data_IF_659692558231
#
_entry.id   IF_659692558231
#
_cell.length_a   1.000
_cell.length_b   1.000
_cell.length_c   1.000
_cell.angle_alpha   90.00
_cell.angle_beta   90.00
_cell.angle_gamma   90.00
#
_symmetry.space_group_name_H-M   'P 1'
#
loop_
_entity.id
_entity.type
_entity.pdbx_description
1 polymer ?
#
# COMPACT_ATOMS: atom_id res chain seq x y z
N UNK A 1 -28.91 -6.22 -14.16
CA UNK A 1 -28.27 -6.36 -16.07
C UNK A 1 -27.15 -6.59 -15.90
N UNK A 2 -26.29 -6.92 -16.85
CA UNK A 2 -25.07 -7.85 -16.90
C UNK A 2 -23.70 -6.62 -17.19
N UNK A 3 -22.95 -6.48 -15.97
CA UNK A 3 -22.22 -5.54 -16.25
C UNK A 3 -20.90 -5.84 -16.37
N UNK A 4 -20.22 -5.50 -17.25
CA UNK A 4 -18.51 -5.52 -17.42
C UNK A 4 -18.07 -4.56 -16.82
N UNK A 5 -16.73 -5.03 -16.25
CA UNK A 5 -15.24 -4.02 -15.96
C UNK A 5 -14.48 -4.31 -16.78
N UNK A 6 -13.84 -3.58 -16.73
CA UNK A 6 -12.50 -3.83 -17.56
C UNK A 6 -11.56 -3.19 -16.46
N UNK A 7 -10.25 -3.56 -15.76
CA UNK A 7 -9.47 -3.01 -15.43
C UNK A 7 -8.15 -3.13 -15.84
N UNK A 8 -7.04 -2.31 -15.34
CA UNK A 8 -5.98 -2.96 -15.45
C UNK A 8 -5.22 -3.79 -14.51
N UNK A 9 -4.21 -4.83 -14.61
CA UNK A 9 -3.71 -5.72 -13.83
C UNK A 9 -3.00 -5.02 -12.77
N UNK A 10 -3.13 -3.64 -12.30
CA UNK A 10 -2.58 -3.06 -11.26
C UNK A 10 -2.80 -2.97 -10.04
N UNK A 11 -2.35 -3.01 -8.33
CA UNK A 11 -3.16 -2.55 -7.22
C UNK A 11 -3.99 -1.92 -7.42
N UNK A 12 -3.29 -0.46 -7.42
CA UNK A 12 -4.01 1.00 -7.46
C UNK A 12 -5.15 0.89 -7.98
N UNK A 13 -5.47 0.06 -9.27
CA UNK A 13 -6.45 0.20 -10.01
C UNK A 13 -7.69 -0.82 -10.13
N UNK A 14 -7.14 -1.89 -10.38
CA UNK A 14 -7.77 -3.22 -10.08
C UNK A 14 -8.75 -3.79 -8.62
N UNK A 15 -8.22 -3.36 -7.33
CA UNK A 15 -8.93 -3.28 -5.97
C UNK A 15 -9.80 -2.36 -5.89
N UNK A 16 -9.72 -1.00 -5.92
CA UNK A 16 -10.69 0.02 -5.59
C UNK A 16 -12.27 -0.82 -7.02
N UNK A 17 -12.05 -0.75 -8.09
CA UNK A 17 -13.04 -1.19 -9.28
C UNK A 17 -13.58 -2.69 -9.05
N UNK A 18 -12.35 -3.41 -8.31
CA UNK A 18 -13.04 -4.85 -8.21
C UNK A 18 -14.16 -4.91 -6.63
N UNK A 19 -13.76 -4.17 -5.85
CA UNK A 19 -14.51 -3.81 -4.72
C UNK A 19 -16.02 -3.39 -5.20
N UNK A 20 -16.16 -2.63 -5.94
CA UNK A 20 -17.06 -2.08 -6.67
C UNK A 20 -17.87 -3.25 -7.49
N UNK A 21 -17.34 -3.88 -7.91
CA UNK A 21 -17.73 -5.11 -9.35
C UNK A 21 -18.77 -6.13 -8.14
N UNK A 22 -18.02 -6.06 -7.13
CA UNK A 22 -18.34 -7.43 -5.78
C UNK A 22 -19.99 -6.72 -5.07
N UNK A 23 -19.92 -5.69 -4.54
CA UNK A 23 -21.11 -4.92 -4.43
C UNK A 23 -22.32 -4.95 -5.23
N UNK A 24 -22.09 -4.23 -6.58
CA UNK A 24 -23.00 -4.55 -7.50
C UNK A 24 -23.37 -5.73 -7.84
N UNK A 25 -22.52 -7.09 -8.20
CA UNK A 25 -23.03 -8.72 -8.10
C UNK A 25 -23.84 -8.79 -6.71
N UNK A 26 -23.49 -8.64 -5.28
CA UNK A 26 -24.12 -8.89 -3.95
C UNK A 26 -25.37 -8.54 -4.40
N UNK A 27 -25.47 -7.19 -4.86
CA UNK A 27 -26.96 -6.43 -5.35
C UNK A 27 -27.94 -6.95 -6.11
N UNK A 28 -27.29 -7.96 -6.99
CA UNK A 28 -27.71 -8.76 -8.45
C UNK A 28 -27.78 -8.60 -9.14
N UNK A 29 -27.12 -7.81 -9.37
CA UNK A 29 -26.16 -7.64 -11.27
C UNK A 29 -25.83 -8.81 -11.29
N UNK A 30 -25.83 -9.50 -12.60
CA UNK A 30 -24.72 -10.15 -13.44
C UNK A 30 -23.52 -9.70 -13.72
N UNK A 31 -22.06 -9.37 -13.15
CA UNK A 31 -21.33 -8.91 -13.14
C UNK A 31 -20.22 -9.76 -13.95
N UNK A 32 -18.98 -9.39 -14.92
CA UNK A 32 -18.08 -10.23 -15.27
C UNK A 32 -16.80 -9.13 -15.00
N UNK A 33 -15.77 -9.47 -14.34
CA UNK A 33 -14.81 -8.63 -14.34
C UNK A 33 -13.37 -8.75 -15.36
N UNK A 34 -13.12 -8.38 -16.07
CA UNK A 34 -12.38 -8.67 -16.89
C UNK A 34 -10.80 -8.08 -16.82
N UNK A 35 -9.27 -8.69 -16.44
CA UNK A 35 -8.31 -8.06 -16.37
C UNK A 35 -7.03 -9.24 -16.27
N UNK A 36 -5.83 -8.13 -16.69
CA UNK A 36 -4.87 -9.48 -17.09
C UNK A 36 -3.98 -10.17 -15.96
N UNK A 37 -4.53 -9.44 -14.72
CA UNK A 37 -4.22 -10.54 -13.51
C UNK A 37 -4.06 -11.75 -13.50
N UNK A 38 -3.04 -12.07 -12.60
CA UNK A 38 -3.46 -13.88 -13.10
C UNK A 38 -3.91 -14.52 -11.52
N UNK A 39 -4.07 -13.57 -11.30
CA UNK A 39 -5.26 -14.45 -9.51
C UNK A 39 -6.72 -13.56 -9.26
N UNK A 40 -6.96 -12.52 -10.11
CA UNK A 40 -8.38 -12.08 -10.88
C UNK A 40 -9.70 -13.43 -9.87
N UNK A 41 -9.36 -14.29 -10.25
CA UNK A 41 -10.66 -15.45 -10.06
C UNK A 41 -10.31 -15.75 -8.88
N UNK A 42 -9.26 -15.79 -7.84
CA UNK A 42 -9.11 -16.34 -6.23
C UNK A 42 -9.53 -15.24 -5.45
N UNK A 43 -9.29 -13.78 -6.20
CA UNK A 43 -9.63 -12.61 -5.12
C UNK A 43 -11.40 -12.18 -5.63
N UNK A 44 -11.80 -12.34 -6.76
CA UNK A 44 -13.35 -11.77 -7.00
C UNK A 44 -14.66 -13.00 -6.10
N UNK A 45 -14.94 -12.21 -5.29
CA UNK A 45 -16.26 -12.43 -4.60
C UNK A 45 -17.62 -13.46 -5.54
N UNK A 46 -18.24 -14.15 -4.88
CA UNK A 46 -19.21 -15.01 -5.45
C UNK A 46 -20.13 -14.48 -6.51
N UNK A 47 -20.24 -13.13 -6.44
CA UNK A 47 -21.15 -12.61 -7.42
C UNK A 47 -20.36 -12.02 -8.60
N UNK A 48 -18.96 -12.48 -8.69
CA UNK A 48 -18.21 -11.98 -10.10
C UNK A 48 -18.02 -12.50 -10.91
N UNK A 49 -18.08 -12.75 -12.40
CA UNK A 49 -17.53 -14.05 -12.76
C UNK A 49 -16.20 -12.65 -13.35
N UNK A 50 -14.95 -13.38 -12.51
CA UNK A 50 -13.98 -13.20 -13.63
C UNK A 50 -13.27 -14.16 -14.68
N UNK A 51 -12.46 -12.82 -15.65
CA UNK A 51 -12.28 -13.15 -16.81
C UNK A 51 -10.75 -12.55 -17.16
N UNK A 52 -9.99 -13.76 -17.09
CA UNK A 52 -8.62 -13.30 -17.57
C UNK A 52 -8.63 -12.79 -18.98
N UNK A 53 -8.18 -11.50 -19.20
CA UNK A 53 -7.49 -10.68 -20.27
C UNK A 53 -6.88 -9.81 -20.45
N UNK A 54 -5.99 -9.89 -21.16
CA UNK A 54 -4.47 -8.91 -21.67
C UNK A 54 -4.00 -9.09 -20.60
N UNK A 55 -2.43 -8.36 -20.65
CA UNK A 55 -1.43 -9.09 -20.46
C UNK A 55 -1.17 -8.28 -18.88
N UNK A 56 -0.23 -9.14 -18.01
CA UNK A 56 -0.42 -9.09 -16.97
C UNK A 56 0.35 -7.96 -16.15
N UNK A 57 0.51 -7.33 -14.88
CA UNK A 57 1.86 -6.49 -14.94
C UNK A 57 2.46 -6.08 -15.29
N UNK A 58 3.28 -7.37 -14.91
CA UNK A 58 4.53 -8.38 -15.07
C UNK A 58 5.02 -7.47 -16.61
N UNK A 59 4.30 -8.26 -17.39
CA UNK A 59 4.26 -7.90 -18.50
C UNK A 59 4.24 -6.77 -19.42
N UNK A 60 3.71 -5.93 -18.71
CA UNK A 60 3.58 -4.56 -18.78
C UNK A 60 4.94 -3.76 -18.34
N UNK A 61 5.57 -3.65 -17.56
CA UNK A 61 6.35 -3.35 -16.73
C UNK A 61 8.12 -3.65 -16.78
N UNK A 62 8.37 -4.48 -18.15
CA UNK A 62 9.53 -6.20 -18.31
C UNK A 62 10.72 -5.04 -18.23
N UNK A 63 11.22 -3.68 -18.04
CA UNK A 63 12.42 -3.04 -17.70
C UNK A 63 13.52 -3.83 -16.39
N UNK A 64 14.46 -3.51 -16.72
CA UNK A 64 15.63 -4.73 -15.58
C UNK A 64 15.62 -4.30 -14.03
N UNK A 65 15.44 -5.02 -13.41
CA UNK A 65 15.23 -5.09 -12.12
C UNK A 65 16.60 -4.36 -11.40
N UNK A 66 16.47 -3.03 -10.85
CA UNK A 66 17.76 -2.45 -9.65
C UNK A 66 17.27 -3.42 -8.35
N UNK A 67 18.48 -3.72 -7.56
CA UNK A 67 18.40 -4.68 -6.16
C UNK A 67 18.76 -3.40 -5.21
N UNK A 68 18.48 -3.25 -4.28
CA UNK A 68 18.93 -2.57 -3.59
C UNK A 68 19.62 -2.82 -1.95
N UNK A 69 18.46 -3.87 -1.51
CA UNK A 69 18.60 -4.80 -0.46
C UNK A 69 18.66 -6.27 -0.07
N UNK A 70 19.04 -7.21 0.70
CA UNK A 70 18.54 -8.82 0.80
C UNK A 70 17.78 -8.13 1.94
N UNK A 71 16.40 -8.97 2.29
CA UNK A 71 15.99 -8.97 3.23
C UNK A 71 15.95 -10.36 3.64
N UNK A 72 16.31 -11.13 4.90
CA UNK A 72 15.85 -12.26 5.56
C UNK A 72 15.75 -12.99 6.96
N UNK A 73 14.84 -13.63 6.90
CA UNK A 73 14.16 -14.95 8.56
C UNK A 73 15.50 -14.93 8.94
N UNK A 74 15.68 -14.74 10.48
CA UNK A 74 17.04 -15.53 11.31
C UNK A 74 17.31 -17.01 10.71
N UNK A 75 16.38 -17.48 10.28
CA UNK A 75 16.70 -19.05 10.15
C UNK A 75 17.15 -19.28 8.53
N UNK A 76 16.79 -18.07 7.74
CA UNK A 76 17.37 -18.01 6.18
C UNK A 76 18.61 -17.28 6.18
N UNK A 77 18.80 -16.36 7.47
CA UNK A 77 19.89 -15.51 7.52
C UNK A 77 21.53 -15.87 6.80
N UNK A 78 21.50 -16.65 6.73
CA UNK A 78 23.03 -16.99 6.14
C UNK A 78 23.03 -17.64 4.86
N UNK A 79 22.00 -18.07 4.09
CA UNK A 79 21.52 -17.94 2.73
C UNK A 79 21.36 -16.70 2.32
N UNK A 80 20.81 -15.99 2.91
CA UNK A 80 20.56 -14.36 2.23
C UNK A 80 22.21 -13.63 2.39
N UNK A 81 22.78 -13.72 3.49
CA UNK A 81 24.19 -13.61 3.66
C UNK A 81 25.09 -14.08 2.56
N UNK A 82 24.90 -15.12 1.89
CA UNK A 82 25.75 -14.97 0.86
C UNK A 82 25.45 -14.41 -0.25
N UNK A 83 23.83 -14.69 -0.91
CA UNK A 83 23.13 -13.69 -1.89
C UNK A 83 23.38 -12.11 -1.98
N UNK A 84 23.79 -11.69 -0.59
CA UNK A 84 23.77 -10.13 -0.07
C UNK A 84 25.20 -9.62 -0.50
N UNK A 85 25.89 -10.78 -0.17
CA UNK A 85 27.84 -10.31 -0.61
C UNK A 85 27.90 -10.82 -2.11
N UNK A 86 27.09 -11.69 -2.94
CA UNK A 86 27.24 -11.89 -4.16
C UNK A 86 26.85 -10.40 -5.33
N UNK A 87 25.71 -9.91 -4.78
CA UNK A 87 25.12 -8.71 -5.36
C UNK A 87 25.65 -7.60 -4.61
N UNK A 88 26.40 -7.25 -3.85
CA UNK A 88 27.29 -6.04 -3.16
C UNK A 88 26.17 -5.54 -2.67
N UNK A 89 24.80 -5.82 -1.87
CA UNK A 89 23.80 -4.88 -1.13
C UNK A 89 23.66 -5.28 0.21
N UNK A 90 23.33 -4.60 1.30
CA UNK A 90 22.98 -4.58 2.80
C UNK A 90 22.61 -5.78 2.95
N UNK A 91 22.56 -6.80 3.75
CA UNK A 91 21.29 -7.95 4.80
C UNK A 91 20.83 -7.51 5.76
N UNK A 92 19.50 -7.17 5.83
CA UNK A 92 19.31 -7.07 6.36
C UNK A 92 18.23 -8.15 7.33
N UNK A 93 18.30 -8.92 8.26
CA UNK A 93 18.18 -9.73 9.41
C UNK A 93 16.67 -9.63 10.24
N UNK A 94 15.11 -10.14 9.87
CA UNK A 94 13.94 -9.70 10.15
C UNK A 94 14.12 -10.19 12.05
N UNK A 95 13.35 -10.03 12.67
CA UNK A 95 13.89 -10.40 14.22
C UNK A 95 12.44 -11.39 14.36
N UNK A 96 12.41 -12.36 15.52
CA UNK A 96 11.58 -12.97 15.88
C UNK A 96 9.77 -12.85 16.07
N UNK A 97 8.88 -13.24 15.61
CA UNK A 97 7.72 -13.83 15.77
C UNK A 97 6.28 -13.06 15.06
N UNK A 98 6.50 -14.66 14.09
CA UNK A 98 5.18 -14.74 13.33
C UNK A 98 4.27 -14.99 14.07
N UNK A 99 2.97 -14.62 14.26
CA UNK A 99 2.05 -15.60 14.81
C UNK A 99 2.18 -16.88 14.05
N UNK A 100 1.42 -18.09 14.75
CA UNK A 100 1.41 -19.62 14.12
C UNK A 100 0.03 -19.23 13.72
N UNK A 101 0.34 -19.41 12.81
CA UNK A 101 -0.92 -19.00 11.70
C UNK A 101 -1.77 -20.66 11.72
N UNK A 102 -2.72 -21.09 11.76
CA UNK A 102 -2.93 -22.24 11.45
C UNK A 102 -3.19 -22.86 9.61
N UNK A 103 -2.71 -21.81 8.79
CA UNK A 103 -3.35 -22.16 7.80
C UNK A 103 -1.79 -21.86 7.30
N UNK A 104 -0.88 -22.30 6.94
CA UNK A 104 0.18 -23.06 6.56
C UNK A 104 0.73 -21.84 5.30
N UNK A 105 1.61 -21.43 5.36
CA UNK A 105 1.99 -20.39 3.89
C UNK A 105 1.24 -20.25 2.97
N UNK A 106 0.63 -19.22 2.58
CA UNK A 106 -0.35 -19.30 1.41
C UNK A 106 0.94 -18.86 0.15
N UNK A 107 0.92 -19.80 -0.61
CA UNK A 107 2.25 -19.89 -1.90
C UNK A 107 1.48 -18.36 -2.57
N UNK A 108 2.78 -17.97 -2.83
CA UNK A 108 2.76 -16.85 -3.79
C UNK A 108 1.65 -16.13 -4.05
N UNK A 109 1.76 -14.66 -3.62
CA UNK A 109 1.02 -13.48 -4.22
C UNK A 109 2.20 -12.51 -4.02
N UNK A 110 3.05 -12.20 -5.10
CA UNK A 110 3.59 -10.68 -5.28
C UNK A 110 2.79 -9.96 -6.57
N UNK A 111 3.06 -8.97 -6.52
CA UNK A 111 2.85 -7.89 -7.86
C UNK A 111 4.23 -7.19 -7.38
N UNK A 112 4.09 -6.82 -8.23
CA UNK A 112 5.22 -5.98 -9.52
C UNK A 112 6.19 -5.80 -8.60
N UNK A 113 8.09 -5.67 -9.28
CA UNK A 113 9.21 -4.64 -9.83
C UNK A 113 9.71 -4.24 -8.38
N UNK A 114 10.61 -4.80 -7.94
CA UNK A 114 11.74 -4.41 -6.82
C UNK A 114 11.34 -5.39 -5.72
N UNK A 115 12.33 -6.21 -5.42
CA UNK A 115 12.51 -7.51 -4.18
C UNK A 115 11.79 -8.64 -4.38
N UNK A 116 13.16 -9.63 -4.95
CA UNK A 116 12.90 -11.02 -4.96
C UNK A 116 12.16 -11.48 -3.66
N UNK A 117 11.39 -11.79 -3.43
CA UNK A 117 10.12 -12.61 -3.26
C UNK A 117 10.54 -12.69 -1.62
N UNK A 118 9.07 -12.35 -0.97
CA UNK A 118 8.40 -12.29 0.64
C UNK A 118 9.24 -13.53 1.41
N UNK A 119 8.64 -13.35 2.74
CA UNK A 119 8.22 -14.21 3.24
C UNK A 119 6.87 -13.24 4.27
N UNK A 120 5.58 -13.73 4.35
CA UNK A 120 5.04 -12.70 5.04
C UNK A 120 5.04 -12.61 6.43
N UNK A 121 4.49 -11.29 6.49
CA UNK A 121 3.92 -10.39 7.24
C UNK A 121 5.48 -9.35 7.43
N UNK A 122 5.99 -8.76 6.49
CA UNK A 122 5.93 -6.99 6.82
C UNK A 122 6.38 -6.89 8.45
N UNK A 123 7.85 -6.79 8.74
CA UNK A 123 8.02 -6.94 9.80
C UNK A 123 8.86 -5.67 10.33
N UNK A 124 9.61 -5.30 11.35
CA UNK A 124 10.20 -4.50 12.27
C UNK A 124 11.33 -4.30 11.42
N UNK A 125 12.03 -3.04 11.17
CA UNK A 125 13.85 -2.88 10.87
C UNK A 125 14.63 -3.18 12.47
N UNK A 126 14.16 -2.89 13.38
CA UNK A 126 14.50 -3.09 14.45
C UNK A 126 13.64 -4.13 15.76
N UNK A 127 14.23 -4.95 15.89
CA UNK A 127 13.77 -5.94 16.61
C UNK A 127 12.38 -6.49 16.81
N UNK A 128 11.28 -6.97 17.40
CA UNK A 128 10.12 -7.89 16.90
C UNK A 128 9.19 -6.67 17.68
N UNK A 129 8.63 -5.96 16.51
CA UNK A 129 7.55 -4.45 16.81
C UNK A 129 6.11 -5.21 17.56
N UNK A 130 5.82 -4.58 18.89
CA UNK A 130 4.80 -4.60 19.51
C UNK A 130 3.70 -3.93 19.16
N UNK A 131 2.20 -4.05 18.79
CA UNK A 131 0.68 -2.89 18.76
C UNK A 131 0.96 -2.59 19.73
N UNK A 132 1.02 -2.76 20.67
CA UNK A 132 1.50 -2.19 22.36
C UNK A 132 2.08 -1.79 22.89
N UNK A 133 3.31 -1.41 21.92
CA UNK A 133 4.43 -0.88 22.64
C UNK A 133 4.45 0.26 23.00
N UNK A 134 4.93 1.03 24.48
CA UNK A 134 5.36 2.21 24.30
C UNK A 134 5.88 3.11 23.83
N UNK A 135 6.41 2.32 22.41
CA UNK A 135 7.67 3.33 21.47
C UNK A 135 6.70 3.92 20.11
N UNK A 136 6.83 4.98 19.58
CA UNK A 136 6.05 5.22 18.63
C UNK A 136 6.03 4.40 16.99
N UNK A 137 5.36 4.30 16.49
CA UNK A 137 5.21 3.67 15.33
C UNK A 137 5.59 4.28 13.82
N UNK A 138 6.23 4.13 13.45
CA UNK A 138 6.87 4.50 12.15
C UNK A 138 6.75 3.38 10.83
N UNK A 139 5.63 3.24 10.45
CA UNK A 139 5.28 2.41 9.32
C UNK A 139 5.42 2.71 7.69
N UNK A 140 6.30 1.86 7.18
CA UNK A 140 6.40 2.12 5.82
C UNK A 140 6.55 1.36 4.39
N UNK A 141 6.28 1.93 3.61
CA UNK A 141 5.31 0.68 2.71
C UNK A 141 6.53 0.71 1.58
N UNK A 142 7.56 1.04 1.51
CA UNK A 142 8.54 1.13 0.54
C UNK A 142 10.48 0.95 0.76
N UNK A 143 10.98 1.07 -0.05
CA UNK A 143 12.52 0.53 0.25
C UNK A 143 13.65 1.44 0.78
N UNK A 144 12.57 2.69 1.47
CA UNK A 144 13.49 3.78 2.17
C UNK A 144 14.25 3.19 2.96
N UNK A 145 14.84 1.97 3.47
CA UNK A 145 15.71 1.47 4.58
C UNK A 145 16.74 1.79 4.84
N UNK A 146 17.97 2.13 3.49
CA UNK A 146 18.82 2.94 4.26
C UNK A 146 19.27 3.94 5.28
N UNK A 147 18.16 4.85 4.35
CA UNK A 147 17.93 6.02 5.15
C UNK A 147 17.26 5.74 6.33
N UNK A 148 15.95 4.99 6.91
CA UNK A 148 15.89 4.80 7.93
C UNK A 148 16.37 4.26 9.19
N UNK A 149 17.53 2.95 8.42
CA UNK A 149 18.67 2.67 9.23
C UNK A 149 18.85 3.61 10.05
N UNK A 150 19.69 4.74 9.07
CA UNK A 150 20.55 5.50 9.34
C UNK A 150 20.28 6.70 10.44
N UNK A 151 19.08 6.86 10.19
CA UNK A 151 17.78 7.68 11.02
C UNK A 151 17.39 7.53 12.10
N UNK A 152 16.93 6.56 12.21
CA UNK A 152 16.06 5.69 13.59
C UNK A 152 16.95 4.77 14.13
N UNK A 153 17.07 4.88 15.18
CA UNK A 153 17.69 4.11 16.27
C UNK A 153 16.55 3.45 16.71
N UNK A 154 17.17 1.73 17.49
CA UNK A 154 15.89 0.56 17.86
C UNK A 154 15.49 0.71 18.82
N UNK A 155 15.78 1.66 19.92
CA UNK A 155 15.45 1.73 21.47
C UNK A 155 14.60 3.06 21.36
N UNK A 156 14.06 4.10 20.04
CA UNK A 156 13.59 5.23 20.29
C UNK A 156 12.37 4.83 19.18
N UNK A 157 12.08 4.23 18.32
CA UNK A 157 11.00 3.87 16.88
C UNK A 157 10.53 2.08 17.51
N UNK A 158 9.43 1.96 16.69
CA UNK A 158 9.14 0.76 16.07
C UNK A 158 9.13 1.24 14.69
N UNK A 159 10.17 0.91 13.70
CA UNK A 159 9.89 0.69 12.51
C UNK A 159 9.06 0.21 11.89
N UNK A 160 8.26 -0.07 11.29
CA UNK A 160 7.37 -1.09 10.62
C UNK A 160 6.83 -1.18 9.02
N UNK A 161 7.64 -2.35 8.32
CA UNK A 161 7.63 -2.22 6.92
C UNK A 161 5.87 -3.21 6.95
N UNK A 162 5.31 -2.52 6.70
CA UNK A 162 3.71 -2.88 6.52
C UNK A 162 2.87 -2.39 5.51
N UNK A 163 1.87 -3.25 4.38
CA UNK A 163 0.69 -2.46 3.86
C UNK A 163 -0.34 -2.52 4.57
N UNK A 164 -0.37 -3.06 5.78
CA UNK A 164 -2.10 -3.15 6.41
C UNK A 164 -1.83 -2.77 8.13
N UNK A 165 -0.52 -2.35 8.94
CA UNK A 165 -0.54 -1.90 10.21
C UNK A 165 -0.65 -0.70 10.02
N UNK A 166 -1.59 -0.12 9.57
CA UNK A 166 -1.38 1.75 9.65
C UNK A 166 -2.57 1.89 10.37
N UNK A 167 -3.59 1.24 11.32
CA UNK A 167 -4.47 1.22 12.19
C UNK A 167 -3.44 1.79 13.87
N UNK A 168 -2.28 1.18 13.75
CA UNK A 168 -1.24 0.95 14.79
C UNK A 168 -0.16 2.57 14.74
N UNK A 169 0.13 3.46 13.34
CA UNK A 169 1.15 3.90 13.41
C UNK A 169 0.93 5.61 13.82
N UNK A 170 2.09 5.93 14.03
CA UNK A 170 2.06 7.52 14.07
C UNK A 170 2.32 7.93 13.08
N UNK A 171 3.23 7.83 11.97
CA UNK A 171 3.53 8.27 11.11
C UNK A 171 3.98 6.91 10.00
N UNK A 172 3.14 7.70 8.65
CA UNK A 172 3.49 6.25 7.84
C UNK A 172 4.05 6.94 6.34
N UNK A 173 4.92 6.87 5.60
CA UNK A 173 6.31 6.57 5.36
C UNK A 173 5.99 6.03 3.54
N UNK A 174 5.78 6.67 2.38
CA UNK A 174 4.76 6.08 1.25
C UNK A 174 5.33 6.92 0.11
N UNK A 175 5.87 6.06 -1.21
CA UNK A 175 6.45 6.50 -2.32
C UNK A 175 4.93 7.26 -2.76
N UNK A 176 4.01 8.06 -2.17
CA UNK A 176 2.83 8.37 -2.38
C UNK A 176 1.84 7.94 -3.78
N UNK A 177 1.92 6.57 -3.47
CA UNK A 177 0.89 5.79 -5.01
C UNK A 177 -0.75 5.84 -4.04
N UNK A 178 -1.63 6.76 -4.96
CA UNK A 178 -2.69 6.72 -4.83
C UNK A 178 -3.18 5.56 -3.67
N UNK A 179 -3.16 4.36 -4.02
CA UNK A 179 -3.54 3.42 -3.20
C UNK A 179 -2.84 3.64 -1.67
N UNK A 180 -1.93 4.02 -1.65
CA UNK A 180 -1.25 3.80 -0.32
C UNK A 180 -1.75 5.40 0.67
N UNK A 181 -1.64 6.25 0.13
CA UNK A 181 -2.06 7.69 0.08
C UNK A 181 -3.57 7.39 0.85
N UNK A 182 -4.38 6.60 -0.32
CA UNK A 182 -5.97 6.67 0.42
C UNK A 182 -5.85 5.55 1.68
N UNK A 183 -4.98 4.33 1.78
CA UNK A 183 -4.77 3.83 3.54
C UNK A 183 -4.25 4.67 4.45
N UNK A 184 -3.76 5.76 4.08
CA UNK A 184 -3.15 6.38 5.32
C UNK A 184 -4.18 7.28 5.65
N UNK A 185 -4.56 8.20 4.47
CA UNK A 185 -6.02 8.78 4.83
C UNK A 185 -7.24 8.22 5.54
N UNK A 186 -7.67 7.31 5.40
CA UNK A 186 -8.73 6.28 6.11
C UNK A 186 -8.32 5.52 7.14
N UNK A 187 -6.79 5.01 7.28
CA UNK A 187 -6.27 4.64 8.83
C UNK A 187 -6.67 6.38 9.58
N UNK A 188 -6.40 7.65 8.95
CA UNK A 188 -6.02 8.82 10.03
C UNK A 188 -4.75 9.01 10.64
N UNK A 189 -3.86 8.39 9.13
CA UNK A 189 -2.16 8.35 9.76
C UNK A 189 -1.59 9.79 9.12
N UNK A 190 -0.77 10.67 9.60
CA UNK A 190 0.18 11.74 8.79
C UNK A 190 0.75 11.08 7.90
N UNK A 191 1.61 11.74 6.96
CA UNK A 191 2.51 10.90 6.01
C UNK A 191 3.48 11.91 5.97
N UNK A 192 4.45 11.20 5.34
CA UNK A 192 5.52 11.92 4.21
C UNK A 192 5.47 11.13 2.96
N UNK A 193 5.55 11.70 1.87
CA UNK A 193 5.49 11.00 0.64
C UNK A 193 6.75 11.46 -0.74
N UNK A 194 7.13 10.45 -0.96
CA UNK A 194 8.11 10.30 -1.76
C UNK A 194 7.71 10.20 -3.27
N UNK A 195 6.89 10.45 -4.13
CA UNK A 195 6.25 10.72 -5.48
C UNK A 195 7.14 10.28 -6.35
N UNK A 196 7.02 9.61 -7.06
CA UNK A 196 8.17 9.50 -8.83
C UNK A 196 7.48 9.63 -9.61
N UNK A 197 6.42 9.93 -10.33
CA UNK A 197 5.69 10.08 -10.81
C UNK A 197 4.85 11.52 -11.13
N UNK A 198 4.40 12.90 -12.14
CA UNK A 198 3.84 13.83 -12.27
C UNK A 198 2.11 13.70 -11.64
N UNK A 199 2.14 12.52 -11.74
CA UNK A 199 0.75 12.38 -11.24
C UNK A 199 0.75 12.13 -9.56
N UNK A 200 1.71 10.93 -9.16
CA UNK A 200 1.86 11.08 -7.79
C UNK A 200 2.05 12.28 -6.73
N UNK A 201 3.08 13.17 -7.85
CA UNK A 201 3.67 14.68 -7.24
C UNK A 201 2.47 15.25 -6.97
N UNK A 202 1.21 15.37 -8.30
CA UNK A 202 0.35 16.60 -7.53
C UNK A 202 -0.85 16.09 -6.39
N UNK A 203 -1.22 14.48 -6.79
CA UNK A 203 -1.32 13.84 -5.35
C UNK A 203 -1.12 14.40 -3.87
N UNK A 204 0.52 14.23 -3.66
CA UNK A 204 1.13 14.28 -2.72
C UNK A 204 1.13 16.16 -2.48
N UNK A 205 0.94 16.51 -3.32
CA UNK A 205 1.13 18.40 -2.84
C UNK A 205 -0.28 18.23 -2.87
N UNK A 206 -1.87 17.77 -3.03
CA UNK A 206 -3.09 18.05 -2.77
C UNK A 206 -2.96 17.57 -1.44
N UNK A 207 -2.31 16.42 -0.52
CA UNK A 207 -2.64 15.86 0.61
C UNK A 207 -1.62 16.56 1.54
N UNK A 208 -0.87 17.29 0.97
CA UNK A 208 0.27 18.00 2.09
C UNK A 208 -0.36 19.77 2.31
N UNK A 209 -1.16 20.08 1.07
CA UNK A 209 -2.27 21.35 0.96
C UNK A 209 -3.28 21.59 2.00
N UNK A 210 -3.68 19.69 2.20
CA UNK A 210 -4.73 19.84 3.63
C UNK A 210 -4.22 19.38 5.10
N UNK A 211 -2.73 19.07 4.97
CA UNK A 211 -2.20 19.46 6.24
C UNK A 211 -1.37 18.47 6.40
N UNK A 212 -2.04 17.21 5.97
CA UNK A 212 -1.92 15.53 6.65
C UNK A 212 -0.64 15.14 6.32
N UNK A 213 0.14 15.64 5.37
CA UNK A 213 1.46 15.24 4.62
C UNK A 213 2.37 16.22 4.80
N UNK A 214 3.86 15.88 4.50
CA UNK A 214 5.10 16.40 4.17
C UNK A 214 5.13 15.39 2.48
N UNK A 215 5.98 16.39 1.92
CA UNK A 215 6.41 16.06 0.56
C UNK A 215 8.02 15.70 0.56
N UNK A 216 8.67 14.64 0.15
CA UNK A 216 10.26 14.92 -0.12
C UNK A 216 10.55 14.28 -1.59
N UNK A 217 11.38 14.89 -2.17
CA UNK A 217 11.75 14.76 -3.49
C UNK A 217 12.34 12.73 -3.63
N UNK A 218 13.10 12.25 -2.64
CA UNK A 218 13.30 11.02 -2.92
C UNK A 218 13.88 10.55 -1.30
N UNK A 219 13.54 9.30 -1.21
CA UNK A 219 13.94 9.12 -0.04
C UNK A 219 14.94 8.43 -0.02
N UNK A 220 15.57 8.01 -1.14
CA UNK A 220 17.31 7.12 -1.76
C UNK A 220 18.24 8.88 -1.22
N UNK A 221 17.96 9.72 -1.83
CA UNK A 221 18.77 11.19 -1.51
C UNK A 221 18.50 12.23 -0.47
N UNK A 222 17.16 11.38 0.29
CA UNK A 222 16.93 12.33 1.91
C UNK A 222 17.95 11.92 2.98
N UNK A 223 18.09 12.99 3.35
CA UNK A 223 19.24 13.08 4.46
C UNK A 223 18.79 12.16 6.12
N UNK A 224 19.16 11.43 6.25
CA UNK A 224 18.42 10.34 7.47
C UNK A 224 18.18 11.76 8.04
N UNK A 225 19.05 12.58 8.97
CA UNK A 225 18.65 13.44 10.11
C UNK A 225 17.48 14.35 9.46
N UNK A 226 17.52 14.55 8.55
CA UNK A 226 16.14 15.38 7.74
C UNK A 226 14.51 14.56 7.72
N UNK A 227 14.99 13.46 7.42
CA UNK A 227 14.11 12.46 7.76
C UNK A 227 13.44 12.67 8.56
N UNK A 228 14.26 11.98 9.96
CA UNK A 228 13.90 12.17 11.16
C UNK A 228 13.25 13.13 11.69
N UNK A 229 14.00 14.06 11.36
CA UNK A 229 13.20 15.71 12.12
C UNK A 229 11.70 15.57 11.14
N UNK A 230 11.29 15.62 10.33
CA UNK A 230 10.04 14.98 9.35
C UNK A 230 9.45 14.50 10.53
N UNK A 231 9.68 13.17 10.52
CA UNK A 231 8.81 12.08 11.23
C UNK A 231 8.80 12.82 12.34
N UNK A 232 9.41 13.00 13.49
CA UNK A 232 9.32 13.49 14.90
C UNK A 232 8.62 14.48 14.93
N UNK A 233 8.69 15.59 13.80
CA UNK A 233 7.48 16.73 13.86
C UNK A 233 6.19 16.44 13.86
N UNK A 234 5.90 15.38 12.74
CA UNK A 234 4.60 15.08 12.18
C UNK A 234 4.12 14.45 13.14
N UNK A 235 4.44 13.10 13.68
CA UNK A 235 4.51 12.70 15.32
C UNK A 235 3.69 13.77 16.19
N UNK A 236 4.33 14.68 16.45
CA UNK A 236 3.48 15.64 17.76
C UNK A 236 3.06 16.81 17.02
N UNK A 237 2.73 16.64 15.69
CA UNK A 237 1.63 18.09 14.93
C UNK A 237 0.42 17.89 15.14
N UNK A 238 -0.03 18.47 16.17
CA UNK A 238 -1.25 18.23 16.73
C UNK A 238 -2.54 18.83 15.56
N UNK A 239 -2.10 20.01 14.90
CA UNK A 239 -2.92 20.21 13.96
C UNK A 239 -3.17 18.94 12.71
N UNK A 240 -2.21 18.39 11.79
CA UNK A 240 -1.93 17.20 11.20
C UNK A 240 -2.49 16.14 11.45
N UNK A 241 -2.44 15.91 12.86
CA UNK A 241 -3.57 14.55 13.38
C UNK A 241 -4.66 15.04 13.60
N UNK A 242 -5.00 16.34 14.01
CA UNK A 242 -6.38 16.63 13.68
C UNK A 242 -7.13 16.66 12.49
N UNK A 243 -6.42 16.93 11.64
CA UNK A 243 -6.81 16.64 10.02
C UNK A 243 -6.92 15.60 9.42
N UNK A 244 -5.30 14.37 9.72
CA UNK A 244 -5.88 13.33 9.89
C UNK A 244 -7.56 12.15 10.34
N UNK A 245 -7.81 12.61 11.37
CA UNK A 245 -8.40 11.98 12.24
C UNK A 245 -10.06 12.60 11.44
N UNK A 246 -9.75 13.70 11.48
CA UNK A 246 -11.42 14.77 10.12
C UNK A 246 -11.17 14.06 8.91
N UNK A 247 -10.03 13.83 8.28
CA UNK A 247 -10.11 12.84 6.71
C UNK A 247 -10.93 11.90 7.14
N UNK A 248 -10.06 11.13 8.42
CA UNK A 248 -10.76 9.20 8.14
C UNK A 248 -11.99 9.06 8.33
N UNK A 249 -12.50 10.33 9.16
CA UNK A 249 -13.99 10.49 9.27
C UNK A 249 -14.49 10.81 8.36
N UNK A 250 -14.33 11.65 7.25
CA UNK A 250 -15.15 12.32 5.88
C UNK A 250 -14.87 10.46 5.34
N UNK A 251 -13.85 10.08 4.77
CA UNK A 251 -13.36 9.03 3.91
C UNK A 251 -14.58 8.07 4.49
N UNK A 252 -14.35 7.91 6.14
CA UNK A 252 -15.77 6.51 6.70
C UNK A 252 -17.29 7.26 6.10
N UNK A 253 -17.49 8.42 6.35
CA UNK A 253 -18.23 8.86 5.93
C UNK A 253 -19.22 8.81 4.28
N UNK A 254 -18.28 9.08 3.27
CA UNK A 254 -18.03 8.37 1.83
C UNK A 254 -18.98 7.43 1.63
N UNK A 255 -18.82 6.42 2.55
CA UNK A 255 -19.82 4.94 2.44
C UNK A 255 -19.04 4.03 1.29
N UNK A 256 -18.32 4.44 0.67
CA UNK A 256 -17.42 3.22 -0.69
C UNK A 256 -17.77 2.03 0.13
N UNK A 257 -18.05 0.95 -0.74
CA UNK A 257 -18.55 0.52 -2.29
C UNK A 257 -19.76 1.24 -2.43
N UNK A 258 -20.64 0.94 -1.85
CA UNK A 258 -21.79 1.24 -1.40
C UNK A 258 -22.51 2.60 -2.08
N UNK A 259 -21.85 3.67 -1.38
CA UNK A 259 -21.95 5.30 -2.57
C UNK A 259 -21.76 4.76 -3.85
N UNK A 260 -20.67 4.03 -4.28
CA UNK A 260 -20.10 4.14 -6.00
C UNK A 260 -21.42 3.46 -6.35
N UNK A 261 -21.34 2.18 -5.66
CA UNK A 261 -22.71 1.08 -6.29
C UNK A 261 -24.17 2.22 -6.53
N UNK A 262 -24.32 2.78 -5.66
CA UNK A 262 -25.95 3.83 -5.79
C UNK A 262 -25.40 4.29 -7.03
N UNK A 263 -24.49 5.04 -6.92
CA UNK A 263 -24.29 5.97 -8.30
C UNK A 263 -24.66 4.99 -9.72
N UNK A 264 -23.40 4.21 -9.51
CA UNK A 264 -23.84 3.64 -10.76
C UNK A 264 -25.41 2.99 -11.21
N UNK A 265 -25.90 2.29 -10.45
CA UNK A 265 -27.60 1.97 -10.53
C UNK A 265 -28.26 3.44 -10.96
N UNK A 266 -28.07 4.29 -10.24
CA UNK A 266 -28.68 5.59 -10.64
C UNK A 266 -28.78 6.26 -11.97
N UNK A 267 -27.34 5.94 -12.52
CA UNK A 267 -26.81 6.22 -14.19
C UNK A 267 -27.04 4.81 -14.94
N UNK A 268 -27.64 3.98 -14.71
CA UNK A 268 -28.20 3.06 -15.48
C UNK A 268 -29.63 3.09 -15.45
N UNK A 269 -30.12 3.37 -14.49
CA UNK A 269 -31.52 3.82 -14.44
C UNK A 269 -31.93 4.88 -15.29
N UNK A 270 -30.60 6.41 -15.86
CA UNK A 270 -30.65 6.88 -16.14
C UNK A 270 -31.21 6.55 -18.03
N UNK A 271 -31.76 7.34 -19.14
CA UNK A 271 -32.50 7.20 -20.52
C UNK A 271 -30.82 7.15 -20.50
N UNK A 272 -30.63 6.45 -22.01
CA UNK A 272 -29.60 6.42 -22.54
C UNK A 272 -29.03 7.87 -22.89
N UNK A 273 -27.82 8.77 -22.65
CA UNK A 273 -27.19 9.97 -23.16
C UNK A 273 -27.57 10.45 -24.69
N UNK A 274 -27.72 9.59 -25.32
CA UNK A 274 -28.29 9.28 -27.15
C UNK A 274 -29.43 10.16 -27.34
N UNK A 275 -30.16 9.88 -26.59
CA UNK A 275 -31.79 10.43 -26.62
C UNK A 275 -31.91 11.77 -26.22
N UNK A 276 -31.08 12.96 -25.99
CA UNK A 276 -30.51 14.50 -24.89
C UNK A 276 -30.24 15.30 -26.15
N UNK A 277 -30.43 14.91 -27.38
CA UNK A 277 -30.40 15.79 -28.35
C UNK A 277 -31.38 15.70 -29.64
#
# INVERSE_FOLDING_TARGET
MHLLFLSRPAPGHLYPTLRLAEELGARGHEVTFASGDPHLDEQAGSGVRAISFGRSERQLLEAPLFLDAVVADPRTAAVASDMARAWDLPLLVAGENLPESPHGWPHERAYESYVFTVPGARGAVHNPWRRHGRRPVLLVDGPALGPLVRAFGHTEWQVVVSDTELPHADVFLTDGRLAAVSAGLRAGVPMVLAPKSAEETACAEQVAGLGVAKVVASFDDAHAEDLRRLVEHLRVDEPARATARRLRELVAAAGAPATAADRVEGLLAAPPLAQAA
#
